data_IF_381530218426
#
_entry.id   IF_381530218426
#
_cell.length_a   1.000
_cell.length_b   1.000
_cell.length_c   1.000
_cell.angle_alpha   90.00
_cell.angle_beta   90.00
_cell.angle_gamma   90.00
#
_symmetry.space_group_name_H-M   'P 1'
#
loop_
_entity.id
_entity.type
_entity.pdbx_description
1 polymer ?
#
# COMPACT_ATOMS: atom_id res chain seq x y z
N UNK A 1 0.02 -7.10 -16.14
CA UNK A 1 1.10 -6.01 -15.78
C UNK A 1 0.75 -5.53 -14.46
N UNK A 2 1.68 -4.53 -13.84
CA UNK A 2 1.96 -4.44 -12.21
C UNK A 2 0.99 -3.51 -12.51
N UNK A 3 -0.09 -3.06 -11.29
CA UNK A 3 -0.74 -2.48 -10.64
C UNK A 3 -1.58 -2.42 -9.35
N UNK A 4 -1.56 -1.35 -8.90
CA UNK A 4 -2.11 -1.33 -7.35
C UNK A 4 -3.48 -1.41 -7.18
N UNK A 5 -3.24 -2.64 -6.37
CA UNK A 5 -4.50 -3.05 -5.85
C UNK A 5 -5.26 -2.67 -5.41
N UNK A 6 -4.76 -1.82 -4.06
CA UNK A 6 -5.32 -1.05 -2.47
C UNK A 6 -4.62 -0.49 -2.23
N UNK A 7 -4.66 0.82 -1.01
CA UNK A 7 -3.90 1.64 -0.50
C UNK A 7 -4.61 1.31 1.39
N UNK A 8 -3.64 1.35 1.84
CA UNK A 8 -4.63 1.60 3.00
C UNK A 8 -3.28 2.24 4.48
N UNK A 9 -3.57 3.05 5.33
CA UNK A 9 -2.64 3.74 6.00
C UNK A 9 -3.14 2.98 7.34
N UNK A 10 -1.54 3.14 8.35
CA UNK A 10 -1.54 2.55 9.61
C UNK A 10 -1.31 3.68 10.39
N UNK A 11 -2.00 3.96 11.03
CA UNK A 11 -1.77 5.32 12.31
C UNK A 11 -1.41 4.78 13.63
N UNK A 12 -0.24 5.27 13.91
CA UNK A 12 0.19 4.83 15.49
C UNK A 12 -1.17 5.81 16.55
N UNK A 13 -0.73 5.14 17.64
CA UNK A 13 -1.27 5.58 18.71
C UNK A 13 -0.75 7.27 19.00
N UNK A 14 -1.50 8.04 19.93
CA UNK A 14 -0.82 8.97 20.07
C UNK A 14 0.58 8.93 20.69
N UNK A 15 1.47 9.87 20.78
CA UNK A 15 2.61 10.26 21.13
C UNK A 15 3.83 8.75 21.08
N UNK A 16 2.86 7.45 20.07
CA UNK A 16 4.04 6.73 19.82
C UNK A 16 4.53 6.92 18.58
N UNK A 17 6.02 6.58 18.49
CA UNK A 17 6.94 6.33 17.22
C UNK A 17 6.22 5.22 16.26
N UNK A 18 6.02 4.26 16.37
CA UNK A 18 5.47 3.20 15.59
C UNK A 18 4.17 3.03 15.03
N UNK A 19 3.72 2.95 13.85
CA UNK A 19 2.74 2.92 13.72
C UNK A 19 1.54 1.37 13.95
N UNK A 20 2.44 0.27 14.41
CA UNK A 20 2.05 -1.18 14.73
C UNK A 20 0.93 -0.94 15.09
N UNK A 21 0.10 -2.19 14.44
CA UNK A 21 -1.57 -2.64 14.36
C UNK A 21 -1.12 -3.15 15.63
N UNK A 22 -0.46 -4.50 16.28
CA UNK A 22 -0.23 -4.93 16.96
C UNK A 22 -0.15 -3.94 18.17
N UNK A 23 0.47 -2.85 18.64
CA UNK A 23 0.77 -2.08 19.86
C UNK A 23 -0.29 -1.13 19.61
N UNK A 24 -1.36 -1.05 19.08
CA UNK A 24 -2.62 -0.48 19.68
C UNK A 24 -2.26 0.64 18.51
N UNK A 25 -1.93 0.67 17.16
CA UNK A 25 -2.12 1.45 15.53
C UNK A 25 -3.92 1.03 15.40
N UNK A 26 -4.44 1.90 14.52
CA UNK A 26 -5.39 1.77 13.73
C UNK A 26 -5.52 1.70 12.47
N UNK A 27 -5.99 1.33 11.71
CA UNK A 27 -5.91 0.98 9.59
C UNK A 27 -6.80 2.24 9.86
N UNK A 28 -7.00 2.88 8.33
CA UNK A 28 -7.75 3.79 7.97
C UNK A 28 -7.50 3.72 6.43
N UNK A 29 -8.60 4.57 5.93
CA UNK A 29 -8.43 4.94 4.81
C UNK A 29 -7.23 6.23 4.43
N UNK A 30 -6.12 5.97 3.17
CA UNK A 30 -5.09 6.93 2.85
C UNK A 30 -6.35 7.64 2.56
N UNK A 31 -7.03 8.55 2.03
CA UNK A 31 -7.79 9.85 1.54
C UNK A 31 -8.42 10.02 3.50
N UNK A 32 -8.80 9.74 3.91
CA UNK A 32 -9.41 10.21 5.23
C UNK A 32 -7.85 10.69 6.39
N UNK A 33 -7.14 9.90 5.97
CA UNK A 33 -5.54 10.41 6.82
C UNK A 33 -4.75 11.71 5.76
N UNK A 34 -5.25 11.98 4.58
CA UNK A 34 -4.59 13.00 3.94
C UNK A 34 -5.74 14.04 4.39
N UNK A 35 -7.10 13.74 4.11
CA UNK A 35 -7.71 15.16 4.13
C UNK A 35 -7.31 15.99 5.71
N UNK A 36 -7.59 15.03 6.69
CA UNK A 36 -6.93 15.47 8.10
C UNK A 36 -5.85 16.18 8.35
N UNK A 37 -4.87 15.61 7.51
CA UNK A 37 -3.14 16.01 8.02
C UNK A 37 -2.96 17.24 6.84
N UNK A 38 -3.48 17.17 5.10
CA UNK A 38 -3.13 17.61 4.32
C UNK A 38 -4.22 18.93 3.67
N UNK A 39 -4.09 20.08 3.50
CA UNK A 39 -5.20 21.04 3.49
C UNK A 39 -5.24 21.10 2.34
N UNK A 40 -4.67 21.08 1.48
CA UNK A 40 -4.74 21.23 -0.45
C UNK A 40 -4.81 19.89 -0.75
N UNK A 41 -6.04 19.96 -1.91
CA UNK A 41 -7.16 18.74 -2.66
C UNK A 41 -5.71 18.88 -2.97
N UNK A 42 -5.05 20.08 -4.56
CA UNK A 42 -4.29 19.32 -5.17
C UNK A 42 -2.53 18.70 -4.78
N UNK A 43 -2.93 18.72 -3.42
CA UNK A 43 -1.47 17.92 -2.90
C UNK A 43 -1.63 17.13 -2.57
N UNK A 44 -3.30 16.39 -2.01
CA UNK A 44 -3.58 14.90 -1.92
C UNK A 44 -3.43 14.64 -3.02
N UNK A 45 -3.89 15.08 -4.13
CA UNK A 45 -3.92 14.26 -5.19
C UNK A 45 -2.71 13.58 -5.83
N UNK A 46 -1.81 14.90 -5.89
CA UNK A 46 -0.19 14.74 -5.56
C UNK A 46 0.13 13.61 -5.15
N UNK A 47 0.09 13.62 -4.05
CA UNK A 47 0.82 12.32 -2.89
C UNK A 47 -0.01 10.99 -3.51
N UNK A 48 -0.91 10.66 -3.47
CA UNK A 48 -1.37 9.95 -3.96
C UNK A 48 -1.08 9.07 -5.46
N UNK A 49 -0.86 10.09 -6.57
CA UNK A 49 0.18 9.77 -7.53
C UNK A 49 1.35 9.66 -7.36
N UNK A 50 2.31 10.32 -7.01
CA UNK A 50 3.78 9.80 -5.87
C UNK A 50 3.42 8.16 -5.06
N UNK A 51 2.67 8.04 -4.70
CA UNK A 51 2.61 6.73 -3.77
C UNK A 51 2.69 5.25 -4.76
N UNK A 52 1.60 5.72 -6.09
CA UNK A 52 0.96 4.60 -7.14
C UNK A 52 2.87 4.65 -7.81
N UNK A 53 3.31 5.52 -8.29
CA UNK A 53 4.29 5.69 -8.83
C UNK A 53 5.76 5.12 -8.01
N UNK A 54 5.66 5.36 -7.08
CA UNK A 54 6.56 4.82 -6.23
C UNK A 54 6.66 3.19 -6.02
N UNK A 55 5.53 2.79 -5.72
CA UNK A 55 4.77 1.57 -5.75
C UNK A 55 4.98 0.66 -6.91
N UNK A 56 4.69 0.99 -8.43
CA UNK A 56 5.04 0.58 -9.22
C UNK A 56 6.62 0.29 -9.54
N UNK A 57 7.10 1.45 -9.73
CA UNK A 57 8.66 1.95 -9.63
C UNK A 57 9.44 0.48 -8.65
N UNK A 58 9.43 0.91 -7.79
CA UNK A 58 9.95 -0.38 -6.91
C UNK A 58 9.85 -1.87 -7.20
N UNK A 59 8.36 -1.95 -7.32
CA UNK A 59 8.12 -3.30 -7.66
C UNK A 59 9.17 -3.56 -9.16
N UNK A 60 8.77 -2.85 -9.77
CA UNK A 60 9.29 -3.31 -11.49
C UNK A 60 10.52 -3.48 -11.05
N UNK A 61 11.30 -2.41 -10.53
CA UNK A 61 13.01 -2.46 -9.91
C UNK A 61 13.59 -3.65 -9.42
N UNK A 62 12.66 -4.28 -8.09
CA UNK A 62 12.62 -5.48 -7.61
C UNK A 62 12.68 -6.35 -8.08
N UNK A 63 11.42 -6.95 -8.81
CA UNK A 63 11.15 -8.08 -9.61
C UNK A 63 12.72 -8.12 -10.24
N UNK A 64 13.13 -7.71 -11.46
CA UNK A 64 14.46 -7.34 -11.92
C UNK A 64 15.66 -8.33 -11.06
N UNK A 65 15.32 -8.04 -9.86
CA UNK A 65 16.46 -8.93 -9.21
C UNK A 65 16.12 -10.24 -8.45
N UNK A 66 14.42 -10.46 -8.27
CA UNK A 66 14.36 -11.21 -7.26
C UNK A 66 13.41 -12.12 -7.95
N UNK A 67 13.32 -12.05 -9.48
CA UNK A 67 12.37 -12.86 -10.06
C UNK A 67 11.06 -12.63 -9.87
N UNK A 68 10.14 -13.40 -10.73
CA UNK A 68 8.76 -13.25 -10.65
C UNK A 68 8.00 -13.52 -9.20
N UNK A 69 7.16 -12.73 -8.93
CA UNK A 69 6.60 -12.43 -7.51
C UNK A 69 5.42 -12.47 -7.19
N UNK A 70 4.82 -12.12 -8.63
CA UNK A 70 2.74 -11.99 -8.99
C UNK A 70 2.53 -11.04 -7.91
N UNK A 71 3.50 -10.68 -6.50
CA UNK A 71 2.36 -9.39 -5.53
C UNK A 71 3.88 -8.90 -4.97
N UNK A 72 3.54 -7.60 -4.25
CA UNK A 72 4.51 -7.30 -3.43
C UNK A 72 3.66 -6.00 -2.76
N UNK A 73 3.72 -5.96 -1.56
CA UNK A 73 3.14 -4.75 -0.80
C UNK A 73 4.27 -3.70 -0.52
N UNK A 74 3.99 -2.47 -0.79
CA UNK A 74 5.21 -1.37 -0.66
C UNK A 74 4.80 -0.82 0.80
N UNK A 75 5.62 -0.37 1.72
CA UNK A 75 5.34 0.22 2.53
C UNK A 75 5.98 1.79 2.31
N UNK A 76 5.50 2.97 2.64
CA UNK A 76 5.93 4.42 2.09
C UNK A 76 5.59 4.91 3.20
N UNK A 77 6.11 6.18 3.63
CA UNK A 77 6.04 7.03 4.44
C UNK A 77 5.80 8.58 4.05
N UNK A 78 4.70 9.46 4.68
CA UNK A 78 4.76 10.80 4.25
C UNK A 78 5.18 11.91 5.42
N UNK A 79 6.02 12.88 4.47
CA UNK A 79 5.87 13.57 5.84
C UNK A 79 5.37 14.61 5.44
N UNK A 80 6.07 16.40 6.51
CA UNK A 80 4.83 17.05 6.51
C UNK A 80 4.77 18.13 5.62
N UNK A 81 6.10 17.95 4.55
CA UNK A 81 5.33 18.56 3.12
C UNK A 81 5.06 17.80 2.48
N UNK A 82 4.59 16.96 2.46
CA UNK A 82 3.68 15.75 1.55
C UNK A 82 4.83 15.31 0.53
N UNK A 83 5.92 14.94 1.39
CA UNK A 83 7.24 13.88 -0.03
C UNK A 83 7.10 12.44 0.43
N UNK A 84 6.78 11.80 -0.08
CA UNK A 84 6.44 10.36 0.09
C UNK A 84 7.73 9.50 -0.23
N UNK A 85 8.19 8.72 0.70
CA UNK A 85 9.59 8.25 0.74
C UNK A 85 9.05 6.34 1.24
N UNK A 86 9.78 5.78 0.60
CA UNK A 86 10.05 4.33 0.12
C UNK A 86 10.65 3.71 1.45
N UNK A 87 9.85 2.85 2.02
CA UNK A 87 10.45 2.18 3.13
C UNK A 87 11.09 0.87 3.19
N UNK A 88 9.88 -0.15 2.77
CA UNK A 88 9.98 -1.22 2.72
C UNK A 88 9.54 -2.30 1.83
N UNK A 89 9.58 -3.15 0.94
CA UNK A 89 9.00 -3.86 -0.34
C UNK A 89 8.52 -5.33 0.76
N UNK A 90 7.41 -6.11 0.47
CA UNK A 90 7.16 -7.32 1.22
C UNK A 90 6.41 -8.02 0.01
N UNK A 91 7.10 -9.27 -0.29
CA UNK A 91 6.60 -9.71 -1.59
C UNK A 91 5.55 -10.74 -0.83
N UNK A 92 5.19 -10.99 0.48
CA UNK A 92 3.92 -11.46 0.98
C UNK A 92 2.95 -10.51 1.80
N UNK A 93 2.52 -9.52 1.53
CA UNK A 93 1.83 -8.73 2.13
C UNK A 93 0.62 -9.17 3.04
N UNK A 94 0.73 -8.67 3.79
CA UNK A 94 -0.63 -8.88 5.15
C UNK A 94 -1.54 -7.93 4.56
N UNK A 95 -2.60 -8.90 4.66
CA UNK A 95 -4.12 -8.23 3.87
C UNK A 95 -5.04 -7.64 5.08
N UNK A 96 -4.96 -7.79 6.12
CA UNK A 96 -5.53 -7.73 7.14
C UNK A 96 -6.18 -6.36 7.33
N UNK A 97 -5.17 -5.25 7.12
CA UNK A 97 -5.76 -3.59 6.79
C UNK A 97 -6.51 -3.47 6.60
N UNK A 98 -6.84 -4.36 5.29
CA UNK A 98 -8.43 -3.95 4.12
C UNK A 98 -9.92 -4.73 4.93
N UNK A 99 -9.65 -5.30 6.06
CA UNK A 99 -10.53 -5.44 7.10
C UNK A 99 -11.20 -4.32 7.95
N UNK A 100 -9.87 -4.39 8.34
CA UNK A 100 -10.00 -3.13 9.31
C UNK A 100 -10.38 -1.37 8.77
N UNK A 101 -10.66 -1.14 7.39
CA UNK A 101 -11.04 0.06 7.38
C UNK A 101 -12.24 -0.48 6.14
N UNK A 102 -12.64 -1.54 6.41
CA UNK A 102 -13.84 -2.01 5.38
C UNK A 102 -13.98 -2.03 3.86
N UNK A 103 -12.50 -2.01 3.64
CA UNK A 103 -12.28 -2.52 2.08
C UNK A 103 -12.40 -3.82 1.52
N UNK A 104 -13.44 -4.39 1.86
CA UNK A 104 -14.11 -5.85 1.49
C UNK A 104 -14.00 -6.59 0.01
N UNK A 105 -13.98 -5.92 -0.76
CA UNK A 105 -13.42 -5.78 -2.41
C UNK A 105 -11.89 -5.81 -2.38
N UNK A 106 -11.59 -4.82 -2.33
CA UNK A 106 -9.87 -4.61 -2.10
C UNK A 106 -9.49 -6.02 -1.63
N UNK A 107 -9.53 -6.44 -0.63
CA UNK A 107 -9.44 -7.40 0.10
C UNK A 107 -9.69 -8.71 -0.80
N UNK A 108 -10.59 -8.72 -1.18
CA UNK A 108 -10.91 -10.20 -2.02
C UNK A 108 -10.05 -10.03 -3.48
N UNK A 109 -9.98 -8.97 -4.07
CA UNK A 109 -9.54 -8.59 -5.06
C UNK A 109 -7.31 -8.84 -5.07
N UNK A 110 -7.05 -8.54 -3.80
CA UNK A 110 -5.69 -8.96 -3.05
C UNK A 110 -5.35 -9.81 -3.20
N UNK A 111 -6.86 -11.03 -3.11
CA UNK A 111 -6.47 -12.78 -3.01
C UNK A 111 -6.55 -13.23 -4.60
N UNK A 112 -7.25 -12.58 -5.29
CA UNK A 112 -7.62 -12.99 -6.54
C UNK A 112 -6.72 -12.79 -7.76
N UNK A 113 -5.92 -11.56 -7.72
CA UNK A 113 -5.00 -11.11 -8.27
C UNK A 113 -3.90 -11.73 -8.52
N UNK A 114 -3.35 -12.28 -7.41
CA UNK A 114 -2.09 -13.12 -7.12
C UNK A 114 -2.34 -14.91 -7.72
N UNK A 115 -3.92 -15.24 -7.26
CA UNK A 115 -4.16 -16.74 -8.13
C UNK A 115 -4.14 -16.37 -9.96
N UNK A 116 -5.08 -15.32 -10.07
CA UNK A 116 -5.23 -15.21 -11.61
C UNK A 116 -3.46 -14.75 -12.30
N UNK A 117 -2.58 -14.39 -11.34
CA UNK A 117 -1.23 -14.25 -12.43
C UNK A 117 -0.89 -16.01 -12.00
N UNK A 118 -0.98 -16.67 -11.05
CA UNK A 118 -0.30 -17.94 -10.93
C UNK A 118 -0.99 -19.01 -12.23
N UNK A 119 -2.32 -18.91 -12.44
CA UNK A 119 -3.19 -19.55 -13.45
C UNK A 119 -2.58 -18.96 -14.83
N UNK A 120 -2.34 -17.80 -14.75
CA UNK A 120 -1.32 -17.60 -16.64
C UNK A 120 -0.14 -18.21 -16.38
N UNK A 121 0.54 -18.43 -15.63
CA UNK A 121 1.94 -18.69 -15.82
C UNK A 121 2.45 -20.90 -15.56
N UNK A 122 0.59 -20.81 -15.18
CA UNK A 122 0.34 -22.59 -15.38
C UNK A 122 -0.48 -22.40 -16.92
N UNK A 123 -0.73 -21.81 -17.64
CA UNK A 123 -1.05 -21.87 -18.86
C UNK A 123 -2.42 -21.86 -18.93
N UNK A 124 -3.35 -21.35 -17.84
CA UNK A 124 -4.98 -21.19 -17.95
C UNK A 124 -4.98 -19.89 -18.49
#
# INVERSE_FOLDING_TARGET
EWDVTGMACRVGKNGSIISNLSSGGRGQKIEDVLKRNIPYQQTRERIIEDIKFISIEATKTLEKSIGQCGEMGIDVGIDKNGKVWFIEANIRPARYVFNLIGESDTRLRSIEKPMQYAGYLAGF
#
